data_IF_991779115062
#
_entry.id   IF_991779115062
#
_cell.length_a   1.000
_cell.length_b   1.000
_cell.length_c   1.000
_cell.angle_alpha   90.00
_cell.angle_beta   90.00
_cell.angle_gamma   90.00
#
_symmetry.space_group_name_H-M   'P 1'
#
loop_
_entity.id
_entity.type
_entity.pdbx_description
1 polymer ?
#
# COMPACT_ATOMS: atom_id res chain seq x y z
N UNK A 1 29.14 11.11 24.77
CA UNK A 1 28.04 11.21 24.97
C UNK A 1 27.10 10.84 23.28
N UNK A 2 25.72 10.27 23.79
CA UNK A 2 25.72 10.11 22.27
C UNK A 2 24.52 11.47 22.22
N UNK A 3 24.40 11.71 20.89
CA UNK A 3 23.77 12.95 20.78
C UNK A 3 22.24 12.62 20.22
N UNK A 4 20.98 13.40 20.78
CA UNK A 4 19.65 12.82 20.37
C UNK A 4 19.25 12.33 19.36
N UNK A 5 20.30 12.36 18.08
CA UNK A 5 20.36 12.04 16.84
C UNK A 5 20.73 10.60 16.75
N UNK A 6 22.04 10.64 17.41
CA UNK A 6 22.60 9.45 17.64
C UNK A 6 21.61 8.97 18.01
N UNK A 7 20.71 8.50 19.33
CA UNK A 7 20.46 8.34 19.91
C UNK A 7 19.36 7.52 19.37
N UNK A 8 18.77 8.66 18.30
CA UNK A 8 17.28 7.82 17.53
C UNK A 8 18.03 6.93 16.73
N UNK A 9 18.89 7.51 16.09
CA UNK A 9 20.08 6.38 15.25
C UNK A 9 20.19 5.58 15.91
N UNK A 10 20.78 5.37 17.15
CA UNK A 10 20.92 4.55 17.42
C UNK A 10 19.92 3.41 18.06
N UNK A 11 18.98 4.25 18.38
CA UNK A 11 17.79 3.95 18.55
C UNK A 11 17.67 3.12 18.03
N UNK A 12 17.51 3.02 16.51
CA UNK A 12 17.23 2.77 15.60
C UNK A 12 18.32 1.49 15.44
N UNK A 13 19.44 2.08 15.28
CA UNK A 13 20.48 1.31 15.46
C UNK A 13 20.79 0.77 16.63
N UNK A 14 21.25 1.49 18.15
CA UNK A 14 21.02 1.34 19.19
C UNK A 14 20.54 0.30 19.59
N UNK A 15 19.04 0.15 19.42
CA UNK A 15 18.46 -0.78 19.47
C UNK A 15 19.28 -2.11 19.17
N UNK A 16 19.72 -2.05 17.57
CA UNK A 16 20.54 -3.05 17.77
C UNK A 16 21.84 -3.32 18.76
N UNK A 17 22.53 -2.05 18.62
CA UNK A 17 23.29 -2.12 19.58
C UNK A 17 23.50 -3.10 21.19
N UNK A 18 21.89 -2.12 21.36
CA UNK A 18 21.93 -2.77 23.00
C UNK A 18 20.85 -4.20 22.82
N UNK A 19 20.32 -4.46 22.30
CA UNK A 19 19.52 -6.02 21.48
C UNK A 19 20.93 -7.07 21.59
N UNK A 20 20.55 -8.25 22.34
CA UNK A 20 21.02 -9.00 22.66
C UNK A 20 21.40 -9.93 20.80
N UNK A 21 22.16 -10.57 20.65
CA UNK A 21 22.40 -11.62 19.34
C UNK A 21 20.93 -11.99 18.86
N UNK A 22 20.02 -12.83 20.08
CA UNK A 22 19.40 -13.43 19.71
C UNK A 22 18.10 -12.36 19.40
N UNK A 23 17.68 -11.42 20.24
CA UNK A 23 16.65 -10.12 20.23
C UNK A 23 16.86 -9.82 18.77
N UNK A 24 18.31 -9.55 17.95
CA UNK A 24 18.60 -8.90 16.79
C UNK A 24 17.80 -10.17 15.65
N UNK A 25 18.43 -11.22 16.03
CA UNK A 25 18.00 -12.57 15.16
C UNK A 25 16.86 -12.61 14.80
N UNK A 26 16.28 -12.49 16.16
CA UNK A 26 14.27 -12.30 15.99
C UNK A 26 14.28 -11.38 15.26
N UNK A 27 14.54 -10.37 15.40
CA UNK A 27 13.89 -9.20 14.83
C UNK A 27 14.20 -9.17 13.82
N UNK A 28 15.31 -9.72 13.09
CA UNK A 28 15.46 -9.65 11.93
C UNK A 28 14.76 -11.31 10.96
N UNK A 29 14.57 -11.56 11.88
CA UNK A 29 13.53 -12.92 11.34
C UNK A 29 12.11 -12.46 10.92
N UNK A 30 11.77 -11.32 11.78
CA UNK A 30 10.33 -11.13 11.94
C UNK A 30 10.35 -10.39 10.04
N UNK A 31 11.46 -9.16 10.12
CA UNK A 31 11.74 -8.64 9.33
C UNK A 31 11.28 -9.44 7.60
N UNK A 32 12.09 -10.40 8.20
CA UNK A 32 12.40 -11.99 6.70
C UNK A 32 11.37 -12.26 6.52
N UNK A 33 10.54 -12.46 7.30
CA UNK A 33 8.91 -13.28 7.45
C UNK A 33 7.99 -12.60 6.41
N UNK A 34 8.05 -11.01 6.98
CA UNK A 34 6.83 -10.06 6.32
C UNK A 34 7.04 -10.00 4.66
N UNK A 35 6.33 -10.97 4.10
CA UNK A 35 5.92 -10.78 3.39
C UNK A 35 5.21 -9.72 2.42
N UNK A 36 5.40 -9.24 1.42
CA UNK A 36 4.47 -7.99 0.97
C UNK A 36 2.82 -8.82 0.10
N UNK A 37 1.67 -8.37 0.41
CA UNK A 37 0.72 -9.32 0.58
C UNK A 37 0.34 -9.19 -1.17
N UNK A 38 -0.26 -10.32 -1.67
CA UNK A 38 -0.10 -10.36 -3.29
C UNK A 38 -1.80 -10.24 -3.79
N UNK A 39 -2.56 -9.44 -3.76
CA UNK A 39 -3.78 -9.47 -4.01
C UNK A 39 -4.28 -9.23 -5.89
N UNK A 40 -5.38 -9.56 -6.13
CA UNK A 40 -5.96 -9.51 -7.57
C UNK A 40 -6.80 -9.26 -7.55
N UNK A 41 -7.68 -8.02 -8.19
CA UNK A 41 -8.88 -7.48 -8.88
C UNK A 41 -9.90 -8.37 -9.69
N UNK A 42 -10.73 -8.54 -9.68
CA UNK A 42 -11.87 -8.66 -10.41
C UNK A 42 -12.93 -8.37 -10.55
N UNK A 43 -13.47 -8.58 -11.47
CA UNK A 43 -15.02 -7.69 -12.12
C UNK A 43 -15.87 -7.31 -11.14
N UNK A 44 -16.38 -6.03 -11.14
CA UNK A 44 -17.42 -6.11 -10.12
C UNK A 44 -16.41 -5.58 -8.64
N UNK A 45 -15.44 -5.76 -8.60
CA UNK A 45 -14.71 -5.10 -7.41
C UNK A 45 -14.90 -3.43 -7.01
N UNK A 46 -14.92 -2.80 -6.14
CA UNK A 46 -15.06 -2.01 -5.83
C UNK A 46 -13.48 -1.49 -5.46
N UNK A 47 -13.32 -0.31 -5.90
CA UNK A 47 -12.17 0.35 -5.87
C UNK A 47 -11.67 1.78 -5.23
N UNK A 48 -10.81 1.92 -4.79
CA UNK A 48 -10.75 3.50 -4.60
C UNK A 48 -9.23 3.53 -5.35
N UNK A 49 -9.66 4.63 -6.43
CA UNK A 49 -8.09 5.20 -7.18
C UNK A 49 -7.63 6.53 -6.85
N UNK A 50 -6.31 6.01 -5.91
CA UNK A 50 -5.43 6.61 -5.11
C UNK A 50 -3.89 6.90 -5.73
N UNK A 51 -3.81 8.09 -4.94
CA UNK A 51 -2.30 8.60 -5.23
C UNK A 51 -1.23 7.91 -5.01
N UNK A 52 -0.04 7.84 -5.18
CA UNK A 52 1.44 7.78 -4.65
C UNK A 52 1.53 8.34 -3.41
N UNK A 53 0.75 9.44 -3.45
CA UNK A 53 1.18 10.75 -1.86
C UNK A 53 -0.12 10.39 -1.33
N UNK A 54 -0.91 9.33 -1.40
CA UNK A 54 -1.59 9.05 -0.40
C UNK A 54 -3.43 10.23 -0.83
N UNK A 55 -3.40 10.40 -1.85
CA UNK A 55 -4.69 11.11 -2.18
C UNK A 55 -5.48 10.29 -2.55
N UNK A 56 -7.18 10.25 -2.27
CA UNK A 56 -8.03 9.37 -2.48
C UNK A 56 -8.48 10.44 -3.82
N UNK A 57 -8.61 9.86 -5.08
CA UNK A 57 -8.89 10.80 -5.95
C UNK A 57 -10.41 10.34 -6.28
N UNK A 58 -10.69 9.37 -6.43
CA UNK A 58 -11.87 8.78 -6.47
C UNK A 58 -12.48 7.62 -6.40
N UNK A 59 -13.34 7.15 -6.32
CA UNK A 59 -14.25 5.92 -5.89
C UNK A 59 -14.61 5.05 -7.91
N UNK A 60 -14.55 3.89 -7.83
CA UNK A 60 -14.66 2.98 -9.21
C UNK A 60 -15.10 1.92 -8.41
N UNK A 61 -15.57 0.95 -10.14
CA UNK A 61 -15.58 0.08 -9.93
C UNK A 61 -15.07 -0.76 -11.13
N UNK A 62 -14.48 -2.02 -10.86
CA UNK A 62 -13.56 -3.00 -12.03
C UNK A 62 -14.82 -3.18 -13.02
N UNK A 63 -14.61 -3.12 -14.48
CA UNK A 63 -15.64 -3.35 -15.25
C UNK A 63 -15.10 -4.30 -15.69
N UNK A 64 -14.12 -4.85 -16.06
CA UNK A 64 -13.86 -6.02 -16.61
C UNK A 64 -12.92 -6.55 -16.58
N UNK A 65 -12.33 -7.48 -17.02
CA UNK A 65 -10.98 -7.76 -17.12
C UNK A 65 -10.21 -7.95 -18.50
N UNK A 66 -9.12 -7.18 -18.81
CA UNK A 66 -8.46 -7.22 -19.96
C UNK A 66 -7.48 -8.30 -19.93
N UNK A 67 -7.28 -9.35 -20.43
CA UNK A 67 -6.07 -10.02 -20.53
C UNK A 67 -6.03 -10.69 -19.40
N UNK A 68 -5.00 -11.03 -18.90
CA UNK A 68 -4.41 -12.08 -17.78
C UNK A 68 -3.99 -10.67 -16.99
N UNK A 69 -3.37 -10.03 -17.44
CA UNK A 69 -2.57 -8.61 -16.10
C UNK A 69 -2.87 -7.73 -16.23
N UNK A 70 -4.35 -7.05 -16.97
CA UNK A 70 -4.98 -5.91 -16.20
C UNK A 70 -6.50 -5.95 -16.56
N UNK A 71 -6.99 -4.56 -15.13
CA UNK A 71 -8.39 -4.85 -15.52
C UNK A 71 -8.66 -3.69 -15.71
N UNK A 72 -9.85 -3.31 -16.68
CA UNK A 72 -10.03 -2.03 -16.74
C UNK A 72 -11.47 -1.14 -15.88
N UNK A 73 -11.18 -0.03 -15.70
CA UNK A 73 -11.65 0.83 -14.57
C UNK A 73 -12.09 1.80 -15.30
N UNK A 74 -12.87 2.28 -15.53
CA UNK A 74 -13.26 3.21 -16.49
C UNK A 74 -12.44 3.48 -18.09
N UNK A 75 -12.17 2.45 -18.72
CA UNK A 75 -11.27 2.52 -19.80
C UNK A 75 -10.22 2.83 -19.38
N UNK A 76 -9.79 2.83 -18.31
CA UNK A 76 -8.53 3.04 -18.11
C UNK A 76 -7.46 1.36 -17.50
N UNK A 77 -6.76 1.01 -17.80
CA UNK A 77 -6.13 -0.32 -17.51
C UNK A 77 -5.23 0.07 -16.36
N UNK A 78 -5.45 -1.09 -15.42
CA UNK A 78 -4.81 -1.67 -13.94
C UNK A 78 -4.20 -2.67 -13.77
N UNK A 79 -2.87 -2.93 -13.23
CA UNK A 79 -2.62 -4.29 -13.12
C UNK A 79 -3.65 -5.39 -12.27
N UNK A 80 -3.88 -6.24 -12.50
CA UNK A 80 -4.68 -6.78 -12.08
C UNK A 80 -3.82 -7.63 -10.64
N UNK A 81 -2.66 -7.72 -10.92
CA UNK A 81 -1.67 -8.14 -9.47
C UNK A 81 -1.13 -6.84 -9.05
N UNK A 82 -1.65 -7.21 -7.69
CA UNK A 82 -0.94 -6.25 -6.70
C UNK A 82 -0.44 -6.41 -5.15
N UNK A 83 0.66 -5.59 -5.14
CA UNK A 83 1.65 -5.55 -4.08
C UNK A 83 1.10 -4.67 -2.99
N UNK A 84 0.57 -5.68 -2.02
CA UNK A 84 -0.05 -4.87 -0.84
C UNK A 84 -1.05 -3.80 -1.06
N UNK A 85 -1.99 -4.91 -1.86
CA UNK A 85 -3.69 -3.97 -2.19
C UNK A 85 -2.94 -2.58 -3.52
N UNK A 86 -2.34 -2.45 -4.00
CA UNK A 86 -1.32 -1.51 -4.75
C UNK A 86 -1.78 -1.80 -6.03
N UNK A 87 -2.69 -1.51 -6.98
CA UNK A 87 -2.74 -2.07 -8.15
C UNK A 87 -2.59 -0.84 -9.34
N UNK A 88 -1.42 -1.08 -9.64
CA UNK A 88 -1.15 0.15 -10.95
C UNK A 88 -1.80 0.16 -12.17
N UNK A 89 -1.61 1.67 -11.98
CA UNK A 89 -1.89 2.16 -13.12
C UNK A 89 -0.71 1.94 -14.24
N UNK A 90 -1.55 0.99 -15.48
CA UNK A 90 -1.02 1.05 -16.71
C UNK A 90 -0.06 1.99 -17.03
N UNK A 91 -0.54 3.01 -17.61
CA UNK A 91 0.07 4.38 -17.92
C UNK A 91 0.29 5.72 -17.00
N UNK A 92 -0.28 5.46 -16.07
CA UNK A 92 0.60 6.47 -14.66
C UNK A 92 1.21 5.77 -13.51
N UNK A 93 2.31 5.52 -13.41
CA UNK A 93 3.18 5.03 -12.00
C UNK A 93 2.21 5.53 -10.86
N UNK A 94 2.08 6.97 -10.96
CA UNK A 94 1.49 7.35 -9.52
C UNK A 94 0.62 7.38 -8.92
N UNK A 95 -0.24 6.45 -9.87
CA UNK A 95 -1.76 6.04 -9.24
C UNK A 95 -2.38 4.65 -9.00
N UNK A 96 -2.75 4.64 -8.18
CA UNK A 96 -2.97 2.87 -7.47
C UNK A 96 -4.93 2.69 -7.65
N UNK A 97 -4.95 1.67 -7.84
CA UNK A 97 -6.47 0.83 -7.62
C UNK A 97 -6.04 -0.18 -5.99
N UNK A 98 -6.90 0.27 -5.34
CA UNK A 98 -6.74 -0.31 -4.57
C UNK A 98 -8.75 -0.94 -3.78
N UNK A 99 -8.36 -1.89 -2.98
CA UNK A 99 -9.97 -2.26 -2.23
C UNK A 99 -9.82 -1.18 -0.96
N UNK A 100 -11.65 -0.79 -0.93
CA UNK A 100 -11.60 0.22 0.20
C UNK A 100 -11.17 -0.14 1.46
N UNK A 101 -11.00 -1.31 1.39
CA UNK A 101 -10.42 -2.00 3.23
C UNK A 101 -8.50 -1.49 3.00
N UNK A 102 -7.92 -1.69 1.78
CA UNK A 102 -6.71 -1.23 1.83
C UNK A 102 -6.44 0.34 1.44
N UNK A 103 -7.43 0.55 0.98
CA UNK A 103 -7.73 2.03 0.62
C UNK A 103 -7.35 2.70 2.06
N UNK A 104 -8.46 2.44 3.19
CA UNK A 104 -8.42 2.74 4.24
C UNK A 104 -7.33 3.19 5.14
N UNK A 105 -6.20 2.49 5.09
CA UNK A 105 -4.92 2.24 5.63
C UNK A 105 -3.80 3.18 4.78
N UNK A 106 -4.05 3.15 3.61
CA UNK A 106 -3.19 4.21 2.81
C UNK A 106 -3.52 5.16 2.48
N UNK A 107 -4.55 6.17 2.50
CA UNK A 107 -5.12 7.21 2.21
C UNK A 107 -5.40 7.91 3.26
N UNK A 108 -4.06 9.07 3.35
CA UNK A 108 -4.06 9.87 4.10
C UNK A 108 -4.76 11.49 4.21
N UNK A 109 -5.13 12.02 2.52
CA UNK A 109 -5.62 12.62 2.24
C UNK A 109 -7.35 12.48 1.55
N UNK A 110 -8.49 12.82 1.96
CA UNK A 110 -9.78 12.51 1.45
C UNK A 110 -9.96 13.73 0.55
N UNK A 111 -10.92 13.47 -0.47
CA UNK A 111 -11.28 14.68 -1.33
C UNK A 111 -12.67 15.18 -0.02
N UNK A 112 -12.72 16.95 -0.33
CA UNK A 112 -13.90 17.27 0.54
C UNK A 112 -15.24 16.74 0.37
N UNK A 113 -16.04 16.51 1.40
CA UNK A 113 -17.08 16.05 1.37
C UNK A 113 -17.00 14.79 1.70
N UNK A 114 -16.06 14.12 1.33
CA UNK A 114 -16.40 12.44 1.53
C UNK A 114 -16.70 12.17 2.65
N UNK A 115 -17.82 11.12 2.72
CA UNK A 115 -18.51 10.47 3.65
C UNK A 115 -18.25 8.88 3.75
N UNK A 116 -17.99 8.54 5.26
CA UNK A 116 -17.79 6.96 5.22
C UNK A 116 -18.63 6.39 4.42
N UNK A 117 -19.52 6.38 4.70
CA UNK A 117 -20.91 5.49 3.91
C UNK A 117 -20.98 5.52 2.02
N UNK A 118 -19.16 6.54 1.98
CA UNK A 118 -19.24 6.17 0.36
C UNK A 118 -18.76 4.66 -0.05
N UNK A 119 -17.83 4.38 1.15
CA UNK A 119 -16.90 3.49 0.97
C UNK A 119 -18.04 1.96 0.86
#
# INVERSE_FOLDING_TARGET
>A
MISVMELILKQKKRRMKNMTDEEFALDNKKKVVVRKRISYLSKGDKVWIVSSDGYLLHTDVVRRDRGRSYVDIDGILYWKRGLDGKHRNRNNYMQFAMTPEDGKKYVVYYPEGFKDNDL
#
